data_IF_249791583376
#
_entry.id   IF_249791583376
#
_cell.length_a   1.000
_cell.length_b   1.000
_cell.length_c   1.000
_cell.angle_alpha   90.00
_cell.angle_beta   90.00
_cell.angle_gamma   90.00
#
_symmetry.space_group_name_H-M   'P 1'
#
loop_
_entity.id
_entity.type
_entity.pdbx_description
1 polymer ?
#
# COMPACT_ATOMS: atom_id res chain seq x y z
N UNK A 1 -9.12 5.24 20.37
CA UNK A 1 -7.70 6.15 20.73
C UNK A 1 -6.97 5.29 19.72
N UNK A 2 -6.09 5.81 19.42
CA UNK A 2 -5.04 4.89 18.23
C UNK A 2 -3.91 4.58 19.87
N UNK A 3 -3.82 3.11 19.12
CA UNK A 3 -2.30 2.72 20.15
C UNK A 3 -1.03 3.13 19.80
N UNK A 4 0.13 3.59 20.61
CA UNK A 4 0.96 3.63 20.23
C UNK A 4 1.62 2.76 20.61
N UNK A 5 2.76 1.89 19.19
CA UNK A 5 3.24 0.15 19.51
C UNK A 5 4.42 0.33 18.71
N UNK A 6 5.10 -0.31 19.26
CA UNK A 6 6.31 -0.82 18.20
C UNK A 6 6.03 -1.59 17.42
N UNK A 7 6.74 -1.10 16.05
CA UNK A 7 6.60 -1.77 14.57
C UNK A 7 6.03 -2.92 14.64
N UNK A 8 7.27 -3.83 15.39
CA UNK A 8 6.78 -4.87 15.21
C UNK A 8 5.56 -5.51 15.64
N UNK A 9 5.06 -4.90 17.07
CA UNK A 9 3.83 -5.17 18.09
C UNK A 9 2.63 -5.21 17.35
N UNK A 10 2.72 -3.82 16.19
CA UNK A 10 1.63 -2.86 15.60
C UNK A 10 1.50 -4.40 14.15
N UNK A 11 2.10 -4.78 13.76
CA UNK A 11 2.16 -5.94 12.40
C UNK A 11 1.66 -6.97 13.26
N UNK A 12 2.19 -7.93 14.22
CA UNK A 12 1.62 -9.02 14.95
C UNK A 12 0.52 -8.64 15.25
N UNK A 13 -0.54 -7.73 15.53
CA UNK A 13 -1.52 -7.43 16.24
C UNK A 13 -2.16 -7.14 15.22
N UNK A 14 -2.22 -6.55 13.84
CA UNK A 14 -2.86 -6.19 12.99
C UNK A 14 -2.71 -6.80 11.59
N UNK A 15 -2.10 -7.22 11.40
CA UNK A 15 -2.13 -7.80 9.73
C UNK A 15 -2.04 -9.33 10.33
N UNK A 16 -2.93 -9.90 10.03
CA UNK A 16 -3.03 -11.75 9.52
C UNK A 16 -2.83 -11.95 8.14
N UNK A 17 -2.66 -13.98 8.40
CA UNK A 17 -2.81 -14.16 7.17
C UNK A 17 -4.53 -14.49 6.29
N UNK A 18 -4.12 -14.33 5.02
CA UNK A 18 -5.42 -14.47 4.68
C UNK A 18 -5.78 -12.85 4.34
N UNK A 19 -5.43 -11.67 5.21
CA UNK A 19 -5.99 -10.35 5.27
C UNK A 19 -6.06 -9.66 3.77
N UNK A 20 -6.57 -8.60 3.59
CA UNK A 20 -6.67 -7.92 2.37
C UNK A 20 -5.49 -6.77 3.10
N UNK A 21 -4.65 -6.37 2.59
CA UNK A 21 -3.57 -5.44 3.16
C UNK A 21 -3.13 -4.38 2.22
N UNK A 22 -3.68 -2.99 2.35
CA UNK A 22 -3.09 -1.99 1.92
C UNK A 22 -1.79 -1.44 2.47
N UNK A 23 -0.81 -1.16 1.59
CA UNK A 23 0.43 -0.42 2.22
C UNK A 23 0.50 0.58 0.81
N UNK A 24 0.13 2.03 1.12
CA UNK A 24 -0.01 3.36 0.64
C UNK A 24 0.89 4.00 0.64
N UNK A 25 0.99 5.03 -0.14
CA UNK A 25 2.13 6.30 -0.37
C UNK A 25 2.26 6.79 -1.87
N UNK A 26 3.32 7.26 -2.77
CA UNK A 26 3.17 7.74 -3.97
C UNK A 26 3.77 8.39 -3.97
N UNK A 27 5.30 7.82 -4.43
CA UNK A 27 6.67 7.42 -4.25
C UNK A 27 7.19 8.25 -3.31
N UNK A 28 6.64 8.78 -2.40
CA UNK A 28 6.34 9.63 -1.09
C UNK A 28 5.92 8.82 -0.25
N UNK A 29 6.27 9.01 1.24
CA UNK A 29 5.93 7.98 2.01
C UNK A 29 5.06 6.72 1.96
N UNK A 30 6.30 5.74 1.21
CA UNK A 30 5.53 4.52 1.09
C UNK A 30 6.31 3.52 1.93
N UNK A 31 5.70 2.68 3.24
CA UNK A 31 5.70 2.40 4.59
C UNK A 31 6.43 0.80 4.24
N UNK A 32 8.00 0.94 3.78
CA UNK A 32 8.79 0.15 3.27
C UNK A 32 9.24 -0.79 4.70
N UNK A 33 9.32 -0.06 5.76
CA UNK A 33 10.00 -0.60 6.75
C UNK A 33 8.50 -1.89 7.28
N UNK A 34 7.27 -1.08 7.42
CA UNK A 34 6.21 -2.13 7.42
C UNK A 34 6.09 -3.17 7.22
N UNK A 35 6.55 -3.09 5.44
CA UNK A 35 6.28 -4.37 4.43
C UNK A 35 7.28 -5.37 4.93
N UNK A 36 8.49 -4.66 5.27
CA UNK A 36 9.59 -5.94 5.22
C UNK A 36 9.45 -6.21 6.69
N UNK A 37 8.59 -5.92 7.80
CA UNK A 37 8.12 -6.38 9.18
C UNK A 37 7.16 -7.27 8.63
N UNK A 38 5.89 -7.24 7.63
CA UNK A 38 5.25 -8.01 7.34
C UNK A 38 6.10 -9.33 6.59
N UNK A 39 7.24 -9.10 5.89
CA UNK A 39 8.01 -10.33 5.72
C UNK A 39 8.51 -11.02 7.01
N UNK A 40 9.04 -10.22 7.80
CA UNK A 40 9.88 -11.21 9.09
C UNK A 40 8.98 -11.67 10.02
N UNK A 41 7.62 -11.46 9.69
CA UNK A 41 6.91 -12.20 10.66
C UNK A 41 6.17 -13.00 9.93
N UNK A 42 7.14 -13.29 8.45
CA UNK A 42 6.12 -14.30 7.54
C UNK A 42 4.52 -14.66 7.44
N UNK A 43 3.90 -13.17 7.44
CA UNK A 43 2.85 -13.66 6.70
C UNK A 43 2.39 -14.34 5.78
N UNK A 44 1.37 -15.11 5.30
CA UNK A 44 1.15 -15.64 4.40
C UNK A 44 -0.59 -15.12 4.08
N UNK A 45 -0.95 -15.86 2.37
CA UNK A 45 -1.88 -15.47 1.92
C UNK A 45 -2.79 -14.43 2.13
N UNK A 46 -1.74 -13.22 1.71
CA UNK A 46 -2.52 -11.91 1.74
C UNK A 46 -2.98 -11.56 0.36
N UNK A 47 -4.04 -10.84 0.43
CA UNK A 47 -4.37 -9.61 -0.76
C UNK A 47 -3.92 -8.80 -0.48
N UNK A 48 -3.04 -8.22 -1.41
CA UNK A 48 -2.41 -6.99 -1.25
C UNK A 48 -2.91 -6.02 -2.29
N UNK A 49 -2.85 -4.44 -1.75
CA UNK A 49 -3.81 -4.06 -2.79
C UNK A 49 -2.54 -2.82 -2.77
N UNK A 50 -2.56 -2.29 -3.96
CA UNK A 50 -1.96 -0.82 -4.25
C UNK A 50 -2.25 -0.25 -5.18
N UNK A 51 -2.10 1.08 -5.61
CA UNK A 51 -2.13 1.62 -6.95
C UNK A 51 -1.19 1.70 -7.61
N UNK A 52 -0.05 1.79 -6.86
CA UNK A 52 1.23 2.04 -7.85
C UNK A 52 2.52 0.55 -7.20
N UNK A 53 2.08 -0.50 -7.00
CA UNK A 53 3.09 -1.53 -6.66
C UNK A 53 4.26 -1.41 -6.83
N UNK A 54 5.34 -1.27 -6.04
CA UNK A 54 6.67 -0.65 -6.44
C UNK A 54 7.61 -1.88 -5.31
N UNK A 55 8.80 -1.58 -5.44
CA UNK A 55 9.92 -2.42 -4.49
C UNK A 55 9.42 -3.38 -3.63
N UNK A 56 8.57 -2.32 -2.79
CA UNK A 56 8.18 -3.15 -1.22
C UNK A 56 7.01 -4.21 -1.52
N UNK A 57 6.33 -4.07 -3.32
CA UNK A 57 5.23 -4.99 -3.27
C UNK A 57 6.11 -5.97 -3.72
N UNK A 58 7.12 -5.83 -4.56
CA UNK A 58 7.59 -6.44 -5.15
C UNK A 58 8.95 -7.72 -4.29
N UNK A 59 9.46 -6.88 -3.19
CA UNK A 59 9.59 -7.96 -1.94
C UNK A 59 8.79 -8.59 -1.28
N UNK A 60 7.35 -8.48 -1.17
CA UNK A 60 6.21 -9.27 -0.32
C UNK A 60 6.06 -10.09 -1.33
N UNK A 61 5.82 -10.09 -3.12
CA UNK A 61 5.31 -11.16 -3.64
C UNK A 61 6.52 -12.15 -3.85
N UNK A 62 8.20 -11.04 -3.85
CA UNK A 62 9.21 -12.45 -3.94
C UNK A 62 9.16 -13.58 -2.50
N UNK A 63 8.93 -12.96 -1.37
CA UNK A 63 9.47 -13.28 0.03
C UNK A 63 7.55 -14.38 0.01
N UNK A 64 6.50 -14.38 -1.09
CA UNK A 64 5.44 -15.83 -1.08
C UNK A 64 4.09 -14.86 0.45
N UNK A 65 4.50 -14.08 0.46
CA UNK A 65 3.40 -13.48 1.60
C UNK A 65 1.85 -13.73 0.36
N UNK A 66 2.09 -12.94 -0.63
CA UNK A 66 0.52 -12.90 -1.46
C UNK A 66 0.43 -13.87 -2.28
N UNK A 67 -1.23 -13.79 -1.75
CA UNK A 67 -2.08 -15.00 -3.02
C UNK A 67 -2.27 -14.16 -4.03
N UNK A 68 -2.77 -12.90 -3.65
CA UNK A 68 -3.30 -11.90 -4.95
C UNK A 68 -2.98 -10.41 -5.01
N UNK A 69 -3.16 -9.87 -5.86
CA UNK A 69 -2.89 -8.30 -5.82
C UNK A 69 -3.73 -7.61 -6.69
N UNK A 70 -4.38 -6.66 -6.22
CA UNK A 70 -5.31 -5.25 -6.51
C UNK A 70 -3.97 -4.03 -7.26
N UNK A 71 -4.35 -4.11 -7.96
CA UNK A 71 -3.48 -2.33 -8.90
C UNK A 71 -4.35 -2.20 -9.73
N UNK A 72 -2.75 -1.05 -10.06
CA UNK A 72 -3.81 0.06 -11.51
C UNK A 72 -2.40 0.05 -12.06
N UNK A 73 -1.19 -0.03 -11.76
CA UNK A 73 0.34 0.31 -11.99
C UNK A 73 1.22 -0.60 -11.81
N UNK A 74 2.35 -1.43 -12.36
CA UNK A 74 3.55 -2.11 -11.91
C UNK A 74 4.82 -1.92 -12.59
N UNK A 75 5.52 -1.06 -11.50
CA UNK A 75 7.07 -0.80 -12.20
C UNK A 75 7.67 -0.42 -10.66
N UNK A 76 9.15 -0.35 -11.17
CA UNK A 76 10.45 0.52 -10.54
C UNK A 76 10.33 1.45 -10.94
N UNK A 77 9.94 2.85 -10.55
CA UNK A 77 9.45 4.40 -11.30
C UNK A 77 11.19 4.72 -11.26
N UNK A 78 11.76 4.89 -12.58
CA UNK A 78 12.84 5.40 -13.64
C UNK A 78 13.84 4.69 -13.70
N UNK A 79 13.73 3.03 -13.23
CA UNK A 79 14.49 1.84 -13.26
C UNK A 79 13.53 0.49 -14.09
N UNK A 80 12.76 0.02 -14.14
CA UNK A 80 12.48 -0.82 -14.80
C UNK A 80 11.05 -1.82 -14.30
N UNK A 81 11.05 -3.05 -14.56
CA UNK A 81 10.66 -4.07 -13.89
C UNK A 81 10.56 -4.23 -12.65
N UNK A 82 9.36 -4.54 -12.09
CA UNK A 82 8.76 -5.29 -10.65
C UNK A 82 9.45 -7.08 -11.36
N UNK A 83 10.43 -7.34 -10.63
CA UNK A 83 10.77 -8.78 -11.06
C UNK A 83 10.09 -9.79 -10.79
N UNK A 84 10.08 -9.90 -9.23
CA UNK A 84 9.23 -10.74 -8.10
C UNK A 84 7.95 -10.84 -8.64
N UNK A 85 7.40 -9.95 -8.81
CA UNK A 85 6.05 -9.67 -9.44
C UNK A 85 5.41 -10.79 -10.64
N UNK A 86 6.54 -10.22 -11.98
CA UNK A 86 6.75 -10.93 -13.36
C UNK A 86 7.11 -12.18 -13.15
N UNK A 87 7.99 -12.47 -12.31
CA UNK A 87 7.84 -13.96 -11.89
C UNK A 87 6.81 -14.80 -11.24
N UNK A 88 5.98 -14.00 -10.66
CA UNK A 88 4.77 -15.13 -9.65
C UNK A 88 3.93 -15.01 -10.61
N UNK A 89 3.87 -14.04 -11.45
CA UNK A 89 2.52 -14.11 -12.66
C UNK A 89 3.33 -14.85 -13.79
N UNK A 90 4.21 -15.27 -14.66
CA UNK A 90 4.91 -15.57 -15.41
C UNK A 90 4.85 -17.34 -15.00
N UNK A 91 5.57 -17.49 -14.03
CA UNK A 91 6.46 -18.83 -13.13
C UNK A 91 5.82 -19.33 -12.19
N UNK A 92 4.33 -19.16 -11.70
CA UNK A 92 4.39 -19.40 -10.38
C UNK A 92 5.47 -19.40 -9.28
N UNK A 93 6.29 -18.32 -9.75
CA UNK A 93 7.26 -18.05 -8.62
C UNK A 93 7.51 -17.21 -7.67
N UNK A 94 7.53 -17.10 -5.82
CA UNK A 94 7.24 -18.20 -5.30
C UNK A 94 6.09 -19.20 -4.93
N UNK A 95 5.20 -18.47 -5.30
CA UNK A 95 3.90 -19.00 -5.31
C UNK A 95 2.94 -18.24 -6.46
N UNK A 96 1.78 -18.77 -7.21
CA UNK A 96 1.06 -18.42 -7.84
C UNK A 96 0.59 -17.51 -7.18
N UNK A 97 0.39 -16.48 -8.60
CA UNK A 97 -0.29 -14.72 -7.92
C UNK A 97 -1.73 -14.62 -8.87
N UNK A 98 -2.94 -14.52 -7.98
CA UNK A 98 -3.74 -14.28 -8.84
C UNK A 98 -3.69 -12.34 -8.65
N UNK A 99 -4.53 -11.99 -9.96
CA UNK A 99 -4.05 -10.39 -10.45
C UNK A 99 -5.37 -9.63 -10.49
N UNK A 100 -5.97 -8.86 -9.84
CA UNK A 100 -6.86 -7.85 -10.72
C UNK A 100 -6.62 -6.45 -10.92
N UNK A 101 -6.96 -6.40 -11.99
CA UNK A 101 -6.52 -5.10 -12.30
C UNK A 101 -7.49 -3.74 -12.57
N UNK A 102 -6.90 -2.47 -11.99
CA UNK A 102 -8.39 -1.18 -12.19
C UNK A 102 -7.66 -0.38 -12.97
N UNK A 103 -8.35 0.71 -12.99
CA UNK A 103 -7.59 1.94 -13.79
C UNK A 103 -7.23 2.55 -12.75
N UNK A 104 -6.20 3.67 -12.94
CA UNK A 104 -5.87 4.54 -11.25
C UNK A 104 -6.81 5.16 -10.98
N UNK A 105 -7.82 6.09 -11.96
CA UNK A 105 -8.79 6.49 -11.73
C UNK A 105 -9.72 5.67 -10.67
N UNK A 106 -10.20 4.60 -11.13
CA UNK A 106 -11.23 3.31 -10.84
C UNK A 106 -10.51 3.30 -8.90
N UNK A 107 -9.50 2.84 -9.07
CA UNK A 107 -8.72 2.46 -7.75
C UNK A 107 -8.78 3.46 -6.36
N UNK A 108 -8.47 4.98 -7.48
CA UNK A 108 -8.85 5.93 -6.30
C UNK A 108 -10.28 5.92 -5.95
N UNK A 109 -11.12 5.90 -6.82
CA UNK A 109 -12.94 6.44 -6.59
C UNK A 109 -13.28 4.64 -5.68
N UNK A 110 -12.54 3.87 -5.72
CA UNK A 110 -12.97 2.66 -4.88
C UNK A 110 -12.38 2.92 -3.78
N UNK A 111 -11.55 3.19 -3.38
CA UNK A 111 -11.45 3.71 -1.86
C UNK A 111 -12.05 5.17 -1.24
N UNK A 112 -12.50 5.90 -2.32
CA UNK A 112 -13.34 7.17 -1.64
C UNK A 112 -14.46 6.57 -1.90
N UNK A 113 -15.35 5.36 -2.38
CA UNK A 113 -16.60 5.24 -1.66
C UNK A 113 -16.28 4.21 -0.33
N UNK A 114 -15.19 3.64 -0.25
CA UNK A 114 -15.09 2.78 0.94
C UNK A 114 -14.66 3.52 1.93
N UNK A 115 -13.79 4.85 1.91
CA UNK A 115 -14.35 5.87 2.90
C UNK A 115 -15.40 6.72 3.23
N UNK A 116 -15.88 6.53 2.44
CA UNK A 116 -17.51 7.17 2.24
C UNK A 116 -18.52 6.25 2.83
N UNK A 117 -18.32 5.10 3.12
CA UNK A 117 -19.05 3.75 3.69
C UNK A 117 -20.36 3.71 2.85
N UNK A 118 -19.83 3.76 1.20
CA UNK A 118 -20.65 2.89 0.35
C UNK A 118 -20.46 2.04 -0.23
N UNK A 119 -21.66 1.12 -0.81
CA UNK A 119 -20.99 -0.02 -1.11
C UNK A 119 -20.15 -0.34 -2.64
N UNK A 120 -20.10 1.17 -3.30
CA UNK A 120 -19.61 1.83 -4.82
C UNK A 120 -19.42 3.10 -5.10
N UNK A 121 -18.28 3.01 -6.12
CA UNK A 121 -18.02 4.10 -6.52
C UNK A 121 -18.71 4.07 -8.44
N UNK A 122 -19.31 5.47 -8.39
CA UNK A 122 -19.80 5.37 -9.85
C UNK A 122 -18.37 6.07 -11.00
N UNK A 123 -18.24 6.07 -11.92
CA UNK A 123 -17.16 6.84 -12.79
C UNK A 123 -17.50 6.58 -13.92
N UNK A 124 -17.04 7.39 -15.42
CA UNK A 124 -17.13 7.43 -16.44
C UNK A 124 -15.65 6.41 -17.34
N UNK A 125 -14.90 6.35 -16.13
CA UNK A 125 -13.37 5.57 -16.17
C UNK A 125 -13.88 3.91 -17.11
N UNK A 126 -12.73 3.11 -17.19
CA UNK A 126 -13.02 2.15 -18.47
C UNK A 126 -13.44 1.99 -19.69
N UNK A 127 -14.28 2.96 -20.05
CA UNK A 127 -14.80 2.68 -21.31
C UNK A 127 -13.57 2.56 -22.30
N UNK A 128 -13.73 1.97 -23.44
CA UNK A 128 -12.67 1.92 -24.69
C UNK A 128 -11.14 1.04 -23.80
N UNK A 129 -11.20 0.56 -22.62
CA UNK A 129 -10.27 -0.31 -22.38
C UNK A 129 -10.81 -1.53 -22.22
N UNK A 130 -10.26 -2.99 -22.44
CA UNK A 130 -10.33 -4.29 -22.21
C UNK A 130 -10.38 -4.91 -20.67
N UNK A 131 -10.39 -3.98 -19.17
CA UNK A 131 -10.49 -4.39 -18.07
C UNK A 131 -11.81 -4.88 -17.45
N UNK A 132 -12.87 -4.34 -18.15
CA UNK A 132 -14.09 -4.73 -18.07
C UNK A 132 -14.59 -6.26 -18.31
N UNK A 133 -13.55 -6.82 -19.26
CA UNK A 133 -13.88 -8.07 -19.35
C UNK A 133 -12.82 -9.11 -18.71
N UNK A 134 -11.72 -8.53 -17.96
CA UNK A 134 -10.79 -9.24 -17.05
C UNK A 134 -11.55 -9.29 -15.85
N UNK A 135 -12.29 -8.71 -15.17
CA UNK A 135 -12.95 -8.82 -13.75
C UNK A 135 -14.63 -8.83 -13.49
N UNK A 136 -15.09 -8.94 -12.20
CA UNK A 136 -16.37 -9.15 -11.97
C UNK A 136 -16.70 -7.87 -11.22
N UNK A 137 -15.43 -7.21 -11.23
CA UNK A 137 -15.61 -5.82 -9.79
C UNK A 137 -15.68 -4.54 -10.97
N UNK A 138 -16.15 -5.17 -12.32
CA UNK A 138 -16.55 -3.57 -13.24
C UNK A 138 -17.26 -3.70 -13.84
N UNK A 139 -18.95 -3.08 -13.14
CA UNK A 139 -19.90 -3.37 -13.88
C UNK A 139 -20.60 -2.02 -14.52
N UNK A 140 -21.19 -1.81 -15.89
CA UNK A 140 -21.98 -1.15 -16.37
C UNK A 140 -23.12 -0.61 -15.29
N UNK A 141 -23.77 0.85 -15.10
CA UNK A 141 -24.68 0.87 -14.48
C UNK A 141 -25.62 2.64 -15.12
N UNK A 142 -26.78 2.41 -15.35
CA UNK A 142 -27.29 3.15 -15.58
C UNK A 142 -28.22 4.54 -14.65
N UNK A 143 -27.52 6.09 -15.05
CA UNK A 143 -27.54 6.61 -14.06
C UNK A 143 -29.49 6.99 -14.06
N UNK A 144 -29.86 6.76 -12.92
CA UNK A 144 -31.33 6.95 -13.15
C UNK A 144 -31.77 8.29 -13.18
N UNK A 145 -31.22 9.55 -12.95
CA UNK A 145 -31.76 10.88 -13.30
C UNK A 145 -31.67 11.37 -14.95
N UNK A 146 -30.60 11.14 -15.14
CA UNK A 146 -29.97 11.01 -16.48
C UNK A 146 -30.65 10.10 -17.41
N UNK A 147 -30.18 9.03 -17.11
CA UNK A 147 -30.49 7.92 -18.30
C UNK A 147 -29.12 7.47 -18.62
N UNK A 148 -27.95 8.67 -18.27
CA UNK A 148 -26.55 8.06 -18.89
C UNK A 148 -25.60 6.60 -18.64
N UNK A 149 -25.09 5.84 -19.34
CA UNK A 149 -24.48 4.89 -18.84
C UNK A 149 -23.07 5.03 -18.29
N UNK A 150 -22.86 4.76 -17.27
CA UNK A 150 -21.34 4.59 -16.07
C UNK A 150 -21.03 3.30 -15.67
N UNK A 151 -20.06 3.47 -15.25
CA UNK A 151 -19.20 2.57 -14.22
C UNK A 151 -19.71 2.32 -13.18
N UNK A 152 -20.05 1.25 -12.72
CA UNK A 152 -19.93 1.11 -11.74
C UNK A 152 -18.52 -0.02 -10.63
N UNK A 153 -18.08 0.77 -9.55
CA UNK A 153 -16.91 -0.81 -9.20
C UNK A 153 -16.86 -0.31 -7.87
N UNK A 154 -16.80 -1.87 -6.86
CA UNK A 154 -16.91 -1.82 -5.49
C UNK A 154 -16.28 -1.10 -4.65
N UNK A 155 -16.81 -0.67 -3.03
CA UNK A 155 -15.63 -0.18 -2.40
C UNK A 155 -14.59 -1.08 -2.60
N UNK A 156 -13.18 -0.34 -1.80
CA UNK A 156 -12.41 -0.84 -1.71
C UNK A 156 -12.27 -0.76 -0.20
N UNK A 157 -12.30 -2.12 0.91
CA UNK A 157 -12.33 -1.63 1.84
C UNK A 157 -11.27 -3.37 2.84
N UNK A 158 -9.86 -2.61 2.94
CA UNK A 158 -8.92 -3.31 3.61
C UNK A 158 -8.97 -4.19 5.03
N UNK A 159 -8.88 -4.90 5.12
CA UNK A 159 -8.62 -5.79 6.30
C UNK A 159 -7.80 -4.97 7.39
N UNK A 160 -6.68 -4.37 6.77
CA UNK A 160 -5.74 -3.55 7.33
C UNK A 160 -5.59 -2.39 6.03
N UNK A 161 -5.26 -1.28 6.48
CA UNK A 161 -4.62 -0.40 5.63
C UNK A 161 -2.97 0.23 6.48
N UNK A 162 -1.84 0.68 5.95
CA UNK A 162 -0.79 0.88 6.59
C UNK A 162 0.14 1.73 5.59
N UNK A 163 0.01 2.69 6.53
CA UNK A 163 0.66 4.23 5.49
C UNK A 163 2.07 4.67 6.29
N UNK A 164 2.76 5.62 5.63
CA UNK A 164 3.74 6.09 6.65
C UNK A 164 3.15 7.99 5.93
N UNK A 165 3.72 8.41 7.34
CA UNK A 165 3.41 9.96 7.97
C UNK A 165 4.68 10.45 8.31
N UNK A 166 4.41 11.98 8.29
CA UNK A 166 5.69 12.57 9.23
C UNK A 166 5.70 12.67 10.67
N UNK A 167 4.38 12.98 11.21
CA UNK A 167 4.41 13.12 12.66
C UNK A 167 3.04 12.47 12.93
N UNK A 168 3.30 12.31 14.73
CA UNK A 168 1.95 12.25 14.90
C UNK A 168 2.03 12.66 16.48
N UNK A 169 0.87 13.27 17.06
CA UNK A 169 1.04 13.23 18.91
C UNK A 169 0.56 11.87 19.39
N UNK A 170 1.15 12.71 20.72
CA UNK A 170 0.77 11.42 22.01
C UNK A 170 -0.72 10.83 21.96
N UNK A 171 -1.63 11.63 21.26
CA UNK A 171 -3.37 11.42 21.40
C UNK A 171 -3.36 10.53 20.30
N UNK A 172 -2.71 10.26 19.43
CA UNK A 172 -2.64 9.50 18.22
C UNK A 172 -2.95 10.29 17.08
N UNK A 173 -3.24 11.30 16.58
CA UNK A 173 -3.39 12.20 15.76
C UNK A 173 -2.19 12.04 14.92
N UNK A 174 -2.28 11.97 13.43
CA UNK A 174 -1.27 11.94 12.27
C UNK A 174 -1.28 12.67 11.33
N UNK A 175 -0.18 14.16 11.21
CA UNK A 175 -0.34 15.16 10.49
C UNK A 175 0.75 14.31 9.65
N UNK A 176 0.03 14.48 7.98
CA UNK A 176 1.18 14.27 7.18
C UNK A 176 0.72 15.58 5.52
N UNK A 177 1.86 15.59 5.10
CA UNK A 177 1.93 16.37 4.01
C UNK A 177 2.92 16.46 3.00
N UNK A 178 2.71 17.14 2.42
CA UNK A 178 3.44 16.82 0.56
C UNK A 178 2.39 16.21 -0.76
N UNK A 179 3.04 14.84 -1.17
CA UNK A 179 2.60 14.27 -1.89
C UNK A 179 1.72 13.35 -0.94
N UNK A 180 0.59 13.09 -1.07
CA UNK A 180 -0.13 12.22 -0.07
C UNK A 180 -1.16 11.44 -0.21
N UNK A 181 -1.23 11.64 -1.61
CA UNK A 181 -2.10 10.55 -2.64
C UNK A 181 -3.47 9.77 -2.58
N UNK A 182 -3.90 9.10 -2.00
CA UNK A 182 -4.77 8.41 -1.48
C UNK A 182 -4.76 7.77 -0.12
N UNK A 183 -3.99 7.74 0.71
CA UNK A 183 -3.49 7.25 2.18
C UNK A 183 -4.68 7.86 3.24
N UNK A 184 -5.49 8.64 3.08
CA UNK A 184 -6.24 9.17 3.69
C UNK A 184 -7.72 8.34 3.80
N UNK A 185 -7.75 8.30 2.41
CA UNK A 185 -8.90 7.39 2.21
C UNK A 185 -8.79 6.02 2.37
N UNK A 186 -7.67 5.94 1.67
CA UNK A 186 -6.92 4.27 2.08
C UNK A 186 -7.30 3.88 3.92
N UNK A 187 -6.71 4.81 4.72
CA UNK A 187 -7.13 4.97 6.16
C UNK A 187 -8.54 4.34 6.51
N UNK A 188 -9.23 5.64 5.91
CA UNK A 188 -10.55 5.64 6.33
C UNK A 188 -11.25 4.69 5.65
N UNK A 189 -11.14 3.73 4.78
CA UNK A 189 -11.80 2.47 4.30
C UNK A 189 -11.48 1.57 4.83
N UNK A 190 -10.47 1.62 5.83
CA UNK A 190 -10.16 0.22 6.50
C UNK A 190 -10.49 -0.41 7.65
N UNK A 191 -10.68 -1.24 8.02
CA UNK A 191 -11.20 -2.14 9.36
C UNK A 191 -10.60 -1.81 10.75
N UNK A 192 -8.82 -1.86 9.94
CA UNK A 192 -7.84 -1.32 11.18
C UNK A 192 -6.70 -0.70 10.17
N UNK A 193 -6.19 0.30 10.89
CA UNK A 193 -5.36 1.23 10.66
C UNK A 193 -3.38 1.29 11.18
N UNK A 194 -2.61 1.00 10.57
CA UNK A 194 -1.42 1.36 11.15
C UNK A 194 -0.35 2.49 10.22
N UNK A 195 0.06 3.45 11.09
CA UNK A 195 0.38 4.73 10.58
C UNK A 195 2.14 4.84 11.23
N UNK A 196 2.69 3.98 10.17
CA UNK A 196 4.42 4.17 10.96
C UNK A 196 4.91 6.09 10.78
N UNK A 197 5.68 6.53 11.64
CA UNK A 197 5.84 7.91 11.54
C UNK A 197 7.38 8.37 12.04
N UNK A 198 7.86 9.23 11.22
CA UNK A 198 8.79 9.45 11.52
C UNK A 198 9.69 10.06 13.22
N UNK A 199 8.45 11.11 13.83
CA UNK A 199 9.09 11.07 14.58
C UNK A 199 7.29 11.47 15.56
N UNK A 200 6.85 11.02 16.83
CA UNK A 200 5.80 11.48 17.68
C UNK A 200 6.42 12.82 18.48
N UNK A 201 5.25 13.75 18.31
CA UNK A 201 5.90 14.93 18.94
C UNK A 201 5.00 15.01 20.35
N UNK A 202 4.54 16.02 20.83
CA UNK A 202 3.83 16.51 21.92
C UNK A 202 2.71 17.34 21.27
N UNK A 203 3.02 18.24 20.25
CA UNK A 203 1.82 18.98 19.73
C UNK A 203 2.22 19.19 18.40
N UNK A 204 0.90 18.90 16.99
CA UNK A 204 0.94 18.84 16.01
C UNK A 204 1.03 20.41 15.35
N UNK A 205 2.41 21.32 15.36
CA UNK A 205 1.92 22.96 14.99
C UNK A 205 1.18 22.35 13.30
N UNK A 206 0.55 23.63 12.74
CA UNK A 206 -0.05 23.63 11.76
C UNK A 206 0.86 23.84 10.49
N UNK A 207 0.69 23.14 9.90
CA UNK A 207 1.40 23.35 8.08
C UNK A 207 0.46 23.34 7.17
N UNK A 208 1.25 24.16 6.09
CA UNK A 208 0.08 24.29 5.00
C UNK A 208 0.32 23.66 3.84
N UNK A 209 -0.85 22.92 3.48
CA UNK A 209 -1.24 21.83 2.71
C UNK A 209 -1.30 20.52 3.38
N UNK A 210 -1.03 20.48 5.03
CA UNK A 210 -1.29 19.33 6.00
C UNK A 210 -2.53 18.45 6.06
N UNK A 211 -2.75 17.11 6.12
CA UNK A 211 -3.96 16.68 6.26
C UNK A 211 -3.44 16.20 7.55
N UNK A 212 -4.62 15.97 8.64
CA UNK A 212 -4.55 15.56 9.82
C UNK A 212 -5.26 14.18 10.01
N UNK A 213 -4.90 13.08 10.01
CA UNK A 213 -5.90 12.35 10.25
C UNK A 213 -6.01 12.27 12.19
N UNK A 214 -7.47 12.05 12.30
CA UNK A 214 -7.82 11.92 13.72
C UNK A 214 -7.31 10.58 14.54
N UNK A 215 -6.86 10.68 15.51
CA UNK A 215 -6.82 9.68 16.43
C UNK A 215 -7.52 8.27 16.51
N UNK A 216 -8.56 9.00 16.01
CA UNK A 216 -10.09 7.88 16.37
C UNK A 216 -10.49 7.20 15.09
N UNK A 217 -9.56 7.52 14.37
CA UNK A 217 -10.07 6.94 12.78
C UNK A 217 -8.76 6.03 12.54
N UNK A 218 -7.49 6.09 13.39
CA UNK A 218 -6.49 5.16 13.86
C UNK A 218 -6.19 4.29 14.72
N UNK A 219 -6.10 2.99 14.38
CA UNK A 219 -5.81 2.07 14.75
C UNK A 219 -4.21 1.93 15.86
N UNK A 220 -3.76 2.11 15.25
CA UNK A 220 -1.88 2.30 15.62
C UNK A 220 -0.88 3.11 15.14
N UNK A 221 -0.30 3.64 15.81
CA UNK A 221 0.91 4.60 15.54
C UNK A 221 2.05 3.99 15.90
N UNK A 222 3.37 3.95 14.89
CA UNK A 222 4.61 3.27 14.98
C UNK A 222 5.54 4.40 14.71
N UNK A 223 6.56 5.26 15.96
CA UNK A 223 7.70 5.44 15.55
C UNK A 223 8.38 4.85 14.66
N UNK A 224 8.59 4.96 13.44
CA UNK A 224 9.91 4.30 12.60
C UNK A 224 10.60 5.45 11.60
N UNK A 225 11.35 6.22 12.56
CA UNK A 225 12.48 6.93 11.50
C UNK A 225 13.08 6.45 10.72
N UNK A 226 12.85 7.00 9.16
CA UNK A 226 13.22 6.01 8.05
C UNK A 226 12.20 4.96 7.80
N UNK A 227 11.24 5.22 7.74
CA UNK A 227 10.48 3.83 7.53
C UNK A 227 9.70 4.09 6.62
N UNK A 228 10.12 5.33 5.30
CA UNK A 228 9.99 5.28 3.94
C UNK A 228 11.20 4.68 3.19
N UNK A 229 11.99 4.74 3.70
CA UNK A 229 13.53 4.81 3.19
C UNK A 229 13.30 3.09 2.32
N UNK A 230 13.64 3.15 0.75
CA UNK A 230 14.28 4.34 -0.10
C UNK A 230 13.21 5.57 -0.86
N UNK A 231 12.39 5.23 -0.65
CA UNK A 231 10.91 6.58 -0.95
C UNK A 231 11.64 7.65 -0.12
N UNK A 232 11.28 8.97 -0.04
CA UNK A 232 11.11 9.67 1.03
C UNK A 232 10.45 10.36 1.67
N UNK A 233 10.84 11.05 2.39
CA UNK A 233 9.64 12.02 3.50
C UNK A 233 9.59 13.22 3.29
N UNK A 234 9.02 14.12 2.92
CA UNK A 234 9.14 15.53 2.38
C UNK A 234 9.56 16.23 3.90
N UNK A 235 10.55 16.89 3.72
CA UNK A 235 11.11 17.63 4.97
C UNK A 235 12.01 16.81 6.04
N UNK A 236 11.96 15.58 5.29
CA UNK A 236 12.86 14.88 6.41
C UNK A 236 14.22 14.12 5.93
N UNK A 237 14.00 13.41 4.72
CA UNK A 237 15.22 12.69 3.56
C UNK A 237 14.82 13.00 2.15
N UNK A 238 15.09 12.76 1.04
CA UNK A 238 15.25 12.58 0.20
C UNK A 238 15.35 11.06 -0.57
N UNK A 239 14.66 11.00 -2.29
CA UNK A 239 14.78 9.51 -2.43
C UNK A 239 16.23 9.16 -2.45
N UNK A 240 16.42 7.76 -1.84
CA UNK A 240 17.05 7.29 -2.86
C UNK A 240 17.29 6.75 -3.99
N UNK A 241 17.94 7.10 -4.97
CA UNK A 241 17.60 6.69 -6.48
C UNK A 241 18.75 5.56 -6.28
N UNK A 242 19.80 5.77 -5.44
CA UNK A 242 20.56 4.05 -6.04
C UNK A 242 19.90 2.92 -4.83
N UNK A 243 19.33 2.93 -4.26
CA UNK A 243 18.81 2.15 -3.47
C UNK A 243 17.71 1.14 -4.52
N UNK A 244 16.95 2.37 -4.90
CA UNK A 244 16.37 1.82 -6.48
C UNK A 244 16.70 0.90 -7.78
N UNK A 245 17.95 1.83 -8.17
CA UNK A 245 18.68 0.81 -9.07
C UNK A 245 19.08 -0.31 -8.56
N UNK A 246 19.79 -0.41 -7.49
CA UNK A 246 20.39 -1.75 -6.97
C UNK A 246 19.44 -2.48 -6.60
N UNK A 247 18.33 -2.41 -6.18
CA UNK A 247 16.78 -3.12 -6.28
C UNK A 247 16.62 -4.00 -8.06
N UNK A 248 17.40 -2.83 -8.66
CA UNK A 248 17.35 -4.16 -10.00
C UNK A 248 17.89 -5.38 -9.96
N UNK A 249 19.05 -5.61 -9.54
CA UNK A 249 20.20 -6.81 -9.87
C UNK A 249 19.65 -7.61 -8.94
N UNK A 250 19.04 -7.60 -7.36
CA UNK A 250 18.38 -8.11 -6.47
C UNK A 250 17.18 -8.93 -7.05
N UNK A 251 16.17 -7.86 -7.63
CA UNK A 251 15.04 -8.48 -7.71
C UNK A 251 14.70 -9.43 -9.49
N UNK A 252 15.96 -9.02 -9.96
CA UNK A 252 16.07 -10.20 -11.18
C UNK A 252 16.39 -11.50 -10.73
N UNK A 253 17.53 -11.53 -10.32
CA UNK A 253 18.03 -13.06 -10.15
C UNK A 253 17.67 -13.61 -8.73
N UNK A 254 16.97 -14.86 -8.50
CA UNK A 254 16.29 -15.31 -7.68
C UNK A 254 17.22 -15.69 -6.50
N UNK A 255 19.04 -16.75 -6.94
CA UNK A 255 19.85 -16.30 -5.13
C UNK A 255 20.20 -15.32 -4.87
N UNK A 256 20.23 -14.04 -5.83
CA UNK A 256 20.57 -12.90 -4.75
C UNK A 256 18.67 -12.07 -4.71
N UNK A 257 17.97 -12.69 -4.84
CA UNK A 257 17.15 -12.36 -4.13
C UNK A 257 17.08 -13.26 -2.72
N UNK A 258 16.90 -14.80 -3.24
CA UNK A 258 17.02 -15.45 -1.37
C UNK A 258 17.63 -15.06 -0.36
N UNK A 259 19.34 -14.17 -1.19
CA UNK A 259 20.12 -13.80 0.11
C UNK A 259 19.64 -12.44 0.91
N UNK A 260 18.92 -11.74 -0.15
CA UNK A 260 18.61 -10.60 0.27
C UNK A 260 17.34 -10.87 1.13
N UNK A 261 16.52 -11.65 0.78
CA UNK A 261 15.37 -11.98 1.77
C UNK A 261 15.91 -13.07 3.02
N UNK A 262 16.89 -13.67 3.24
CA UNK A 262 17.49 -14.34 4.22
C UNK A 262 18.06 -13.12 4.97
N UNK A 263 18.75 -12.47 3.97
CA UNK A 263 19.80 -11.17 5.66
C UNK A 263 18.86 -10.33 5.98
N UNK A 264 17.34 -9.92 5.11
CA UNK A 264 16.04 -9.28 6.06
C UNK A 264 15.86 -9.85 7.27
N UNK A 265 15.69 -11.59 7.16
CA UNK A 265 14.76 -12.32 8.33
C UNK A 265 15.58 -12.65 9.32
N UNK A 266 17.03 -12.79 9.41
CA UNK A 266 18.12 -13.11 9.62
C UNK A 266 18.61 -14.46 9.81
N UNK A 267 18.02 -15.10 8.88
CA UNK A 267 18.13 -16.57 8.30
C UNK A 267 19.47 -16.65 7.81
N UNK A 268 20.60 -17.16 8.12
CA UNK A 268 21.95 -17.45 7.95
C UNK A 268 21.55 -18.92 7.11
N UNK A 269 21.84 -19.06 5.80
CA UNK A 269 22.28 -19.82 5.27
C UNK A 269 22.86 -21.15 5.30
#
# INVERSE_FOLDING_TARGET
MAELLSLEEAVARLVHDGDTVALEGFTHLIPVAAGQEIIRQRRRDLTLVRMTPDIVYDQLIGAGCASKLIFSWGGNPGVGSLHRFRDAVQHDWPVPLEIEEHSHAGMANRYVAGASGLPFAVLRGYTGTDLPAQTDTIKPITCPFTGEQLTAVPALNPDVTIVHAQRADRAGNVQMWGITGVQKEAVLAAKRSLVTVEEIVDDLEPRPGAVILPGWVVTAVSEVPGGAKPSYAAGYYERDNSAYQAWDEVGRDREAFTKWLNDLTGVTA
#
